data_IF_645522523552
#
_entry.id   IF_645522523552
#
_cell.length_a   1.000
_cell.length_b   1.000
_cell.length_c   1.000
_cell.angle_alpha   90.00
_cell.angle_beta   90.00
_cell.angle_gamma   90.00
#
_symmetry.space_group_name_H-M   'P 1'
#
loop_
_entity.id
_entity.type
_entity.pdbx_description
1 polymer ?
#
# COMPACT_ATOMS: atom_id res chain seq x y z
N UNK A 1 -19.42 19.87 -2.35
CA UNK A 1 -18.99 18.80 -3.30
C UNK A 1 -18.46 19.14 -4.39
N UNK A 2 -17.33 18.48 -5.00
CA UNK A 2 -16.94 18.34 -6.11
C UNK A 2 -17.76 17.46 -7.37
N UNK A 3 -17.83 18.49 -8.62
CA UNK A 3 -18.81 17.39 -9.66
C UNK A 3 -18.33 15.86 -8.98
N UNK A 4 -17.25 15.61 -9.22
CA UNK A 4 -17.27 13.72 -9.37
C UNK A 4 -17.52 13.28 -8.01
N UNK A 5 -17.71 13.56 -6.75
CA UNK A 5 -18.55 13.63 -5.72
C UNK A 5 -20.06 13.44 -5.85
N UNK A 6 -20.70 14.06 -6.21
CA UNK A 6 -22.23 14.56 -7.07
C UNK A 6 -22.75 13.21 -7.56
N UNK A 7 -21.14 13.07 -8.32
CA UNK A 7 -21.74 11.74 -9.46
C UNK A 7 -21.73 10.05 -8.75
N UNK A 8 -20.92 10.39 -7.59
CA UNK A 8 -20.51 8.96 -6.85
C UNK A 8 -21.66 8.75 -6.50
N UNK A 9 -22.57 9.62 -5.74
CA UNK A 9 -23.68 9.94 -5.10
C UNK A 9 -23.48 9.42 -3.58
N UNK A 10 -22.20 9.50 -3.13
CA UNK A 10 -22.12 9.08 -1.37
C UNK A 10 -20.75 9.74 -1.09
N UNK A 11 -19.96 9.21 0.20
CA UNK A 11 -18.68 9.49 0.12
C UNK A 11 -17.79 8.57 -0.34
N UNK A 12 -16.67 8.91 -1.10
CA UNK A 12 -15.70 8.02 -1.92
C UNK A 12 -14.93 7.36 -1.33
N UNK A 13 -14.41 6.24 -1.73
CA UNK A 13 -13.64 5.43 -0.77
C UNK A 13 -12.43 5.26 -1.22
N UNK A 14 -11.40 5.86 -0.58
CA UNK A 14 -10.12 5.74 -0.95
C UNK A 14 -9.10 4.64 0.04
N UNK A 15 -9.07 3.68 -0.73
CA UNK A 15 -8.37 2.40 -0.45
C UNK A 15 -6.71 2.88 -0.36
N UNK A 16 -5.80 2.99 0.80
CA UNK A 16 -4.54 2.55 1.07
C UNK A 16 -3.87 1.51 0.64
N UNK A 17 -3.50 0.80 -0.43
CA UNK A 17 -3.33 -0.77 -0.99
C UNK A 17 -2.04 -0.86 -1.06
N UNK A 18 -0.86 -0.01 -0.45
CA UNK A 18 0.42 -0.31 -0.76
C UNK A 18 0.96 -0.82 -0.15
N UNK A 19 0.22 -2.04 0.62
CA UNK A 19 0.94 -3.69 1.08
C UNK A 19 -0.14 -4.99 0.48
N UNK A 20 -1.01 -4.23 -0.97
CA UNK A 20 -1.84 -4.81 -1.33
C UNK A 20 -2.00 -5.33 -2.90
N UNK A 21 -0.78 -4.98 -3.30
CA UNK A 21 -0.39 -5.08 -4.88
C UNK A 21 -0.89 -6.67 -5.06
N UNK A 22 -1.36 -7.13 -6.01
CA UNK A 22 -1.80 -8.62 -5.92
C UNK A 22 -2.49 -9.04 -5.40
N UNK A 23 -2.95 -8.55 -4.36
CA UNK A 23 -4.55 -8.93 -3.40
C UNK A 23 -5.54 -9.01 -4.04
N UNK A 24 -6.70 -9.85 -3.45
CA UNK A 24 -8.04 -9.96 -4.33
C UNK A 24 -8.72 -10.45 -3.24
N UNK A 25 -10.00 -9.54 -3.39
CA UNK A 25 -11.43 -10.04 -3.01
C UNK A 25 -12.60 -10.81 -3.68
N UNK A 26 -13.35 -12.03 -3.31
CA UNK A 26 -14.20 -12.21 -4.15
C UNK A 26 -13.95 -12.58 -5.33
N UNK A 27 -12.87 -12.70 -6.21
CA UNK A 27 -12.65 -12.55 -7.99
C UNK A 27 -11.53 -11.53 -7.65
N UNK A 28 -12.16 -10.30 -7.29
CA UNK A 28 -11.96 -8.54 -7.72
C UNK A 28 -10.32 -8.45 -6.86
N UNK A 29 -9.37 -8.35 -7.83
CA UNK A 29 -8.51 -7.30 -7.74
C UNK A 29 -8.35 -6.01 -7.08
N UNK A 30 -7.30 -5.70 -5.98
CA UNK A 30 -7.53 -4.67 -4.82
C UNK A 30 -7.93 -3.15 -5.63
N UNK A 31 -6.80 -3.20 -6.42
CA UNK A 31 -7.12 -2.23 -7.67
C UNK A 31 -8.82 -1.67 -7.98
N UNK A 32 -9.68 -2.37 -7.99
CA UNK A 32 -10.28 -3.05 -8.97
C UNK A 32 -11.64 -2.79 -8.10
N UNK A 33 -11.74 -2.38 -6.46
CA UNK A 33 -12.72 -3.00 -5.67
C UNK A 33 -13.00 -1.36 -5.25
N UNK A 34 -12.18 -0.33 -4.70
CA UNK A 34 -12.52 0.84 -4.21
C UNK A 34 -12.68 1.81 -5.32
N UNK A 35 -13.34 3.12 -4.86
CA UNK A 35 -13.74 4.06 -6.13
C UNK A 35 -12.24 4.41 -6.27
N UNK A 36 -10.93 4.78 -5.35
CA UNK A 36 -9.42 4.85 -5.67
C UNK A 36 -8.69 3.98 -4.76
N UNK A 37 -7.55 4.04 -5.55
CA UNK A 37 -6.53 2.59 -4.96
C UNK A 37 -5.32 2.98 -4.93
N UNK A 38 -4.32 3.65 -3.98
CA UNK A 38 -3.26 3.65 -4.31
C UNK A 38 -2.40 2.75 -3.66
N UNK A 39 -1.38 2.09 -4.60
CA UNK A 39 -0.01 1.20 -4.74
C UNK A 39 0.99 1.98 -4.42
N UNK A 40 1.91 1.40 -3.37
CA UNK A 40 3.29 1.52 -3.00
C UNK A 40 4.41 0.76 -3.85
N UNK A 41 5.27 1.22 -4.60
CA UNK A 41 6.61 0.66 -5.32
C UNK A 41 7.49 0.95 -4.67
N UNK A 42 7.61 1.06 -3.22
CA UNK A 42 8.66 1.42 -2.57
C UNK A 42 9.91 0.03 -2.61
N UNK A 43 10.83 0.43 -1.85
CA UNK A 43 11.87 -0.71 -2.21
C UNK A 43 11.52 -1.94 -1.24
N UNK A 44 10.79 -1.69 0.12
CA UNK A 44 10.24 -2.50 1.10
C UNK A 44 9.06 -3.51 0.27
N UNK A 45 8.45 -2.83 -0.50
CA UNK A 45 7.20 -3.81 -0.71
C UNK A 45 7.91 -5.14 -1.75
N UNK A 46 6.62 -6.15 -1.85
CA UNK A 46 6.43 -7.34 -2.77
C UNK A 46 7.02 -6.64 -3.94
N UNK A 47 6.08 -5.54 -5.04
CA UNK A 47 6.54 -5.20 -6.33
C UNK A 47 7.22 -4.02 -5.88
N UNK A 48 8.12 -3.90 -6.20
CA UNK A 48 9.48 -2.64 -6.70
C UNK A 48 10.04 -1.91 -7.37
N UNK A 49 10.03 -0.68 -7.71
CA UNK A 49 10.55 0.12 -8.47
C UNK A 49 11.37 0.86 -7.84
N UNK A 50 11.90 0.19 -6.54
CA UNK A 50 12.79 1.47 -5.71
C UNK A 50 12.29 1.85 -5.24
N UNK A 51 11.48 3.08 -5.51
CA UNK A 51 10.80 4.21 -5.83
C UNK A 51 9.57 4.24 -6.74
N UNK A 52 8.64 4.42 -6.31
CA UNK A 52 7.67 4.60 -7.04
C UNK A 52 5.92 3.99 -6.57
N UNK A 53 5.09 4.20 -7.13
CA UNK A 53 3.41 4.16 -6.98
C UNK A 53 2.80 4.25 -7.90
N UNK A 54 1.50 3.98 -7.79
CA UNK A 54 0.31 3.42 -9.05
C UNK A 54 -0.99 4.06 -8.27
N UNK A 55 -1.90 4.95 -8.91
CA UNK A 55 -3.23 5.02 -8.68
C UNK A 55 -4.40 4.15 -9.44
N UNK A 56 -5.06 3.81 -9.18
CA UNK A 56 -6.24 3.04 -10.08
C UNK A 56 -7.47 3.67 -9.01
N UNK A 57 -8.52 4.00 -10.22
CA UNK A 57 -9.67 4.20 -10.28
C UNK A 57 -10.66 2.84 -10.57
N UNK A 58 -12.17 2.87 -9.98
CA UNK A 58 -13.12 2.26 -10.57
C UNK A 58 -14.46 2.71 -10.42
N UNK A 59 -14.94 3.80 -11.44
CA UNK A 59 -16.13 4.64 -11.47
C UNK A 59 -17.07 3.79 -12.32
N UNK A 60 -18.28 3.48 -11.58
CA UNK A 60 -19.22 3.14 -12.80
C UNK A 60 -19.47 3.79 -13.85
N UNK A 61 -19.11 5.25 -13.87
CA UNK A 61 -19.40 6.82 -14.60
C UNK A 61 -18.27 7.05 -15.55
N UNK A 62 -17.11 5.74 -15.62
CA UNK A 62 -15.80 6.40 -15.74
C UNK A 62 -15.74 6.72 -17.86
N UNK A 63 -16.75 6.03 -17.95
CA UNK A 63 -16.82 6.26 -19.53
C UNK A 63 -17.58 7.30 -20.11
N UNK A 64 -18.04 7.91 -19.16
CA UNK A 64 -19.26 8.68 -19.54
C UNK A 64 -18.63 9.86 -19.96
N UNK A 65 -19.35 11.04 -20.51
CA UNK A 65 -18.80 12.02 -20.81
C UNK A 65 -18.81 13.16 -19.83
N UNK A 66 -17.75 13.89 -19.82
CA UNK A 66 -17.98 15.28 -18.40
C UNK A 66 -19.13 16.48 -19.11
N UNK A 67 -19.86 16.62 -18.40
CA UNK A 67 -21.11 17.79 -19.06
C UNK A 67 -20.75 18.67 -18.03
N UNK A 68 -20.57 20.02 -18.55
CA UNK A 68 -20.34 20.91 -17.53
C UNK A 68 -21.91 22.07 -17.44
N UNK A 69 -22.74 21.69 -16.58
CA UNK A 69 -24.10 22.21 -15.66
C UNK A 69 -24.12 22.04 -14.56
N UNK A 70 -22.84 21.79 -13.68
CA UNK A 70 -23.05 21.75 -12.12
C UNK A 70 -22.28 23.43 -11.92
N UNK A 71 -23.51 23.52 -10.87
CA UNK A 71 -22.89 25.08 -10.66
C UNK A 71 -21.44 24.92 -10.23
N UNK A 72 -21.09 26.42 -10.20
CA UNK A 72 -19.59 26.81 -10.21
C UNK A 72 -19.02 25.42 -9.44
N UNK A 73 -17.85 24.88 -9.41
CA UNK A 73 -16.64 24.31 -8.63
C UNK A 73 -16.22 25.45 -8.14
N UNK A 74 -16.10 25.16 -6.28
CA UNK A 74 -15.75 26.16 -5.33
C UNK A 74 -13.87 25.96 -6.15
N UNK A 75 -13.24 27.53 -6.43
CA UNK A 75 -12.43 27.55 -7.18
C UNK A 75 -11.33 27.35 -6.19
N UNK A 76 -11.39 27.01 -4.95
CA UNK A 76 -10.73 26.94 -3.95
C UNK A 76 -10.59 25.28 -3.70
N UNK A 77 -11.34 23.97 -4.69
CA UNK A 77 -11.10 22.64 -4.79
C UNK A 77 -9.41 22.48 -4.69
N UNK A 78 -9.18 21.84 -4.09
CA UNK A 78 -7.57 21.56 -4.44
C UNK A 78 -6.90 20.86 -5.51
N UNK A 79 -7.01 20.64 -6.04
CA UNK A 79 -7.25 20.41 -7.79
C UNK A 79 -7.03 21.17 -8.75
N UNK A 80 -7.45 22.73 -8.73
CA UNK A 80 -7.60 23.63 -9.65
C UNK A 80 -7.53 23.12 -10.92
N UNK A 81 -7.70 21.72 -11.38
CA UNK A 81 -7.71 21.37 -12.90
C UNK A 81 -8.91 21.87 -13.38
N UNK A 82 -9.53 22.44 -14.29
CA UNK A 82 -10.73 22.52 -14.66
C UNK A 82 -10.94 21.23 -15.25
N UNK A 83 -12.12 20.70 -15.31
CA UNK A 83 -12.86 19.38 -16.14
C UNK A 83 -12.93 20.22 -17.52
N UNK A 84 -12.30 18.73 -18.73
CA UNK A 84 -12.90 18.87 -20.15
C UNK A 84 -14.07 18.79 -20.74
N UNK A 85 -15.15 19.66 -21.11
CA UNK A 85 -16.07 18.99 -22.06
C UNK A 85 -16.02 18.32 -22.85
N UNK A 86 -16.52 17.12 -22.87
CA UNK A 86 -16.44 15.91 -24.11
C UNK A 86 -15.26 14.96 -23.96
N UNK A 87 -14.51 15.13 -22.70
CA UNK A 87 -13.53 14.18 -22.29
C UNK A 87 -14.68 13.42 -21.52
N UNK A 88 -13.88 12.17 -21.10
CA UNK A 88 -14.71 10.44 -20.41
C UNK A 88 -14.16 11.52 -19.17
N UNK A 89 -14.55 10.48 -17.76
CA UNK A 89 -14.23 10.97 -16.32
C UNK A 89 -12.86 10.08 -16.04
N UNK A 90 -12.85 9.37 -17.17
CA UNK A 90 -11.51 8.61 -17.00
C UNK A 90 -10.47 9.12 -17.96
N UNK A 91 -10.31 10.46 -19.04
CA UNK A 91 -9.67 10.91 -19.49
C UNK A 91 -9.48 12.16 -18.63
N UNK A 92 -10.28 12.91 -17.83
CA UNK A 92 -10.15 13.89 -16.88
C UNK A 92 -9.32 13.57 -15.88
N UNK A 93 -10.24 12.35 -15.21
CA UNK A 93 -9.06 11.59 -14.10
C UNK A 93 -7.89 11.64 -14.55
N UNK A 94 -7.13 10.95 -15.27
CA UNK A 94 -6.02 10.78 -15.90
C UNK A 94 -4.72 11.78 -16.30
N UNK A 95 -5.59 13.10 -16.93
CA UNK A 95 -4.79 14.31 -16.98
C UNK A 95 -4.92 14.62 -15.57
N UNK A 96 -5.79 14.88 -14.75
CA UNK A 96 -5.32 15.36 -13.30
C UNK A 96 -4.24 14.95 -13.11
N UNK A 97 -4.05 13.72 -13.13
CA UNK A 97 -3.31 12.97 -12.31
C UNK A 97 -1.79 12.80 -12.61
N UNK A 98 -1.60 13.10 -14.56
CA UNK A 98 -0.41 13.42 -15.29
C UNK A 98 0.05 15.02 -14.43
N UNK A 99 -1.03 15.68 -14.44
CA UNK A 99 -0.63 17.31 -14.13
C UNK A 99 -0.51 17.71 -12.57
N UNK A 100 -0.71 16.61 -11.43
CA UNK A 100 -0.90 16.95 -9.93
C UNK A 100 0.63 15.94 -9.93
N UNK A 101 1.43 14.84 -11.11
CA UNK A 101 2.39 14.32 -10.76
C UNK A 101 3.52 15.32 -11.33
N UNK A 102 3.55 15.64 -12.17
CA UNK A 102 4.46 16.72 -13.03
C UNK A 102 4.47 18.31 -13.08
N UNK A 103 4.14 18.91 -11.70
CA UNK A 103 4.24 20.17 -11.26
C UNK A 103 3.24 21.62 -11.85
N UNK A 104 2.13 20.52 -12.76
CA UNK A 104 1.28 21.21 -13.07
C UNK A 104 1.74 21.57 -14.68
N UNK A 105 2.82 20.80 -15.18
CA UNK A 105 3.08 21.42 -16.46
C UNK A 105 1.46 20.52 -17.63
N UNK A 106 1.56 21.03 -18.59
CA UNK A 106 0.36 20.72 -19.38
C UNK A 106 0.64 20.24 -20.56
N UNK A 107 2.48 20.19 -20.63
CA UNK A 107 2.81 19.28 -21.99
C UNK A 107 3.84 18.22 -21.80
N UNK A 108 4.05 16.92 -22.14
CA UNK A 108 4.58 16.26 -21.86
C UNK A 108 5.54 16.17 -23.27
N UNK A 109 6.46 15.55 -22.65
CA UNK A 109 8.11 15.96 -23.75
C UNK A 109 7.88 15.19 -25.18
N UNK A 110 6.83 13.97 -25.27
CA UNK A 110 6.35 13.23 -26.05
C UNK A 110 5.17 13.64 -26.82
N UNK A 111 4.24 15.27 -26.46
CA UNK A 111 3.16 15.47 -27.22
C UNK A 111 3.78 16.51 -28.04
N UNK A 112 4.72 16.58 -28.28
CA UNK A 112 5.61 17.57 -28.79
C UNK A 112 5.52 17.58 -30.39
N UNK A 113 4.31 17.92 -31.35
CA UNK A 113 3.21 17.46 -32.32
C UNK A 113 4.39 18.17 -33.29
N UNK A 114 4.89 19.18 -33.28
CA UNK A 114 5.74 20.22 -33.78
C UNK A 114 6.73 20.40 -34.03
N UNK A 115 8.00 20.12 -35.19
CA UNK A 115 9.29 20.58 -34.79
C UNK A 115 9.45 21.96 -33.98
N UNK A 116 10.53 21.73 -33.02
CA UNK A 116 10.77 22.87 -32.97
C UNK A 116 9.64 23.70 -31.39
N UNK A 117 8.37 22.75 -31.39
CA UNK A 117 7.91 23.27 -30.29
C UNK A 117 8.38 23.21 -28.71
N UNK A 118 8.95 24.33 -28.28
CA UNK A 118 9.32 24.28 -27.17
C UNK A 118 7.84 25.07 -26.07
N UNK A 119 6.95 25.75 -26.60
CA UNK A 119 6.35 26.02 -25.43
C UNK A 119 5.32 25.32 -24.89
N UNK A 120 5.41 25.35 -23.36
CA UNK A 120 4.62 24.93 -22.33
C UNK A 120 3.83 25.98 -21.13
N UNK A 121 3.29 25.68 -20.46
CA UNK A 121 2.84 26.27 -19.16
C UNK A 121 2.76 25.06 -17.98
N UNK A 122 3.05 26.21 -16.91
CA UNK A 122 2.62 25.77 -15.63
C UNK A 122 1.39 26.16 -14.87
N UNK A 123 0.29 25.10 -14.75
CA UNK A 123 -1.16 25.78 -14.72
C UNK A 123 -1.37 25.68 -13.40
N UNK A 124 -0.31 24.84 -12.37
CA UNK A 124 -0.44 25.06 -11.28
C UNK A 124 0.36 24.59 -10.70
N UNK A 125 0.72 24.88 -9.08
CA UNK A 125 1.46 24.42 -8.18
C UNK A 125 1.84 23.09 -7.45
N UNK A 126 1.48 22.02 -8.10
CA UNK A 126 1.50 20.76 -7.68
C UNK A 126 2.82 19.91 -7.14
N UNK A 127 3.08 18.87 -7.36
CA UNK A 127 4.00 17.87 -7.05
C UNK A 127 4.86 17.35 -8.18
N UNK A 128 6.01 16.86 -8.02
CA UNK A 128 6.88 16.31 -8.99
C UNK A 128 7.24 15.21 -8.46
N UNK A 129 6.43 13.99 -9.05
CA UNK A 129 6.65 12.65 -8.47
C UNK A 129 5.83 11.54 -9.52
N UNK A 130 5.97 12.37 -10.91
CA UNK A 130 6.34 10.97 -12.02
C UNK A 130 6.82 10.20 -11.88
N UNK A 131 6.88 8.57 -12.58
CA UNK A 131 7.39 7.90 -12.35
C UNK A 131 8.77 8.42 -13.59
N UNK A 132 9.90 7.89 -13.31
CA UNK A 132 10.97 8.16 -14.74
C UNK A 132 11.28 6.33 -15.54
N UNK A 133 11.54 6.34 -16.51
CA UNK A 133 11.60 5.54 -17.61
C UNK A 133 12.47 4.11 -16.77
N UNK A 134 13.59 4.92 -16.04
CA UNK A 134 14.83 4.20 -15.45
C UNK A 134 13.92 3.06 -14.68
N UNK A 135 12.96 3.83 -13.73
CA UNK A 135 12.29 2.88 -12.65
C UNK A 135 10.97 1.75 -12.99
N UNK A 136 10.47 2.52 -14.12
CA UNK A 136 9.21 1.82 -15.15
C UNK A 136 10.19 0.67 -15.70
N UNK A 137 11.35 0.52 -16.06
CA UNK A 137 12.16 -0.63 -16.54
C UNK A 137 12.35 -1.93 -15.92
N UNK A 138 12.69 -1.43 -14.26
CA UNK A 138 12.71 -2.36 -13.20
C UNK A 138 11.27 -2.40 -13.08
N UNK A 139 10.53 -1.89 -12.80
CA UNK A 139 8.87 -2.51 -12.62
C UNK A 139 8.55 -3.28 -13.90
N UNK A 140 8.50 -3.23 -15.23
CA UNK A 140 8.50 -4.17 -16.09
C UNK A 140 8.80 -5.54 -15.71
N UNK A 141 10.03 -5.18 -15.42
CA UNK A 141 10.69 -6.82 -14.87
C UNK A 141 10.18 -7.28 -14.05
N UNK A 142 9.67 -6.93 -13.00
CA UNK A 142 9.45 -7.33 -12.05
C UNK A 142 8.12 -7.81 -11.82
N UNK A 143 7.04 -7.05 -13.08
CA UNK A 143 6.20 -7.74 -13.47
C UNK A 143 5.93 -8.89 -13.74
N UNK A 144 6.83 -9.12 -15.09
CA UNK A 144 6.87 -10.95 -15.46
C UNK A 144 7.93 -11.23 -13.95
N UNK A 145 7.95 -11.45 -13.01
CA UNK A 145 8.46 -12.22 -12.07
C UNK A 145 7.51 -12.41 -10.81
N UNK A 146 6.17 -11.25 -10.95
CA UNK A 146 5.34 -10.79 -9.87
C UNK A 146 4.73 -12.79 -9.37
N UNK A 147 4.40 -13.18 -10.21
CA UNK A 147 3.07 -14.28 -9.87
C UNK A 147 3.96 -15.37 -8.83
N UNK A 148 5.35 -15.73 -9.75
CA UNK A 148 6.06 -15.95 -8.52
C UNK A 148 6.58 -15.99 -7.32
N UNK A 149 6.81 -14.83 -7.45
CA UNK A 149 7.01 -13.89 -6.15
C UNK A 149 5.83 -14.46 -5.12
N UNK A 150 4.37 -14.39 -5.40
CA UNK A 150 3.49 -14.43 -4.90
C UNK A 150 3.52 -15.86 -4.02
N UNK A 151 3.51 -16.64 -5.29
CA UNK A 151 3.59 -18.24 -4.82
C UNK A 151 4.44 -18.55 -4.22
N UNK A 152 5.36 -18.15 -4.01
CA UNK A 152 6.84 -18.32 -2.86
C UNK A 152 6.25 -17.65 -1.79
N UNK A 153 5.73 -16.61 -1.71
CA UNK A 153 5.51 -16.02 -0.19
C UNK A 153 4.05 -16.70 0.21
N UNK A 154 3.11 -17.32 -0.39
CA UNK A 154 1.92 -18.46 -0.06
C UNK A 154 2.40 -19.61 0.42
N UNK A 155 3.50 -20.29 -0.70
CA UNK A 155 4.24 -20.86 0.06
C UNK A 155 4.58 -20.76 1.82
N UNK A 156 5.00 -19.80 2.29
CA UNK A 156 6.21 -19.99 3.10
C UNK A 156 5.42 -19.27 4.11
N UNK A 157 4.08 -18.67 3.97
CA UNK A 157 3.19 -18.48 4.79
C UNK A 157 2.41 -20.06 5.42
N UNK A 158 1.95 -20.55 4.37
CA UNK A 158 1.62 -21.82 4.92
C UNK A 158 2.54 -22.10 5.63
N UNK A 159 3.52 -22.28 5.73
CA UNK A 159 4.76 -23.46 6.31
C UNK A 159 4.99 -22.80 7.62
N UNK A 160 4.64 -21.06 8.10
CA UNK A 160 4.69 -20.57 9.24
C UNK A 160 3.15 -20.84 9.97
N UNK A 161 2.20 -20.53 9.46
CA UNK A 161 0.86 -21.24 9.88
C UNK A 161 0.48 -22.30 10.26
N UNK A 162 1.25 -23.98 10.00
CA UNK A 162 1.41 -24.92 9.97
C UNK A 162 2.57 -24.98 11.37
N UNK A 163 3.13 -24.43 11.58
CA UNK A 163 4.76 -24.71 12.24
C UNK A 163 3.95 -23.58 13.72
N UNK A 164 3.40 -22.97 13.48
CA UNK A 164 2.82 -21.86 14.66
C UNK A 164 1.59 -22.49 15.45
N UNK A 165 0.98 -23.16 14.49
CA UNK A 165 -0.21 -24.20 15.37
C UNK A 165 -0.19 -24.26 17.19
N UNK A 166 0.60 -24.85 17.12
CA UNK A 166 0.89 -25.12 18.54
C UNK A 166 1.39 -24.20 19.41
N UNK A 167 1.38 -23.15 19.23
CA UNK A 167 1.56 -21.97 19.91
C UNK A 167 0.86 -21.37 20.46
N UNK A 168 0.50 -20.41 21.67
CA UNK A 168 -0.54 -20.07 22.11
C UNK A 168 -0.39 -18.23 21.34
N UNK A 169 -0.73 -18.45 19.93
CA UNK A 169 0.02 -16.96 19.34
C UNK A 169 -1.45 -16.77 18.37
N UNK A 170 -1.15 -15.63 18.12
CA UNK A 170 -2.32 -15.31 16.67
C UNK A 170 -1.64 -14.96 15.45
N UNK A 171 -2.26 -15.41 14.34
CA UNK A 171 -1.54 -14.72 13.35
C UNK A 171 -2.77 -14.08 12.28
N UNK A 172 -2.44 -13.40 10.82
CA UNK A 172 -3.22 -13.35 10.41
C UNK A 172 -3.92 -14.20 8.94
N UNK A 173 -4.94 -14.33 8.84
CA UNK A 173 -5.63 -15.42 8.01
C UNK A 173 -5.50 -14.69 6.70
N UNK A 174 -4.59 -15.12 5.96
CA UNK A 174 -3.92 -14.69 4.55
C UNK A 174 -4.71 -14.71 3.69
N UNK A 175 -5.17 -16.53 3.21
CA UNK A 175 -6.52 -17.06 2.16
C UNK A 175 -7.65 -17.88 3.04
N UNK A 176 -8.30 -17.26 2.49
CA UNK A 176 -9.96 -17.96 2.40
C UNK A 176 -10.52 -18.03 1.07
N UNK A 177 -11.86 -18.37 1.63
CA UNK A 177 -12.70 -18.81 0.05
C UNK A 177 -13.66 -16.89 -0.87
N UNK A 178 -12.98 -15.91 0.21
CA UNK A 178 -13.29 -14.75 -0.56
C UNK A 178 -12.03 -13.69 -0.60
N UNK A 179 -10.97 -13.93 0.19
CA UNK A 179 -9.87 -12.65 -0.03
C UNK A 179 -8.36 -13.83 0.05
N UNK A 180 -7.72 -13.17 -1.27
CA UNK A 180 -6.04 -13.77 -1.35
C UNK A 180 -5.59 -12.46 -0.88
N UNK A 181 -4.40 -12.72 -0.07
CA UNK A 181 -3.79 -11.70 0.69
C UNK A 181 -2.74 -11.75 -0.83
N UNK A 182 -1.15 -10.57 -0.49
CA UNK A 182 -0.65 -10.54 -1.52
C UNK A 182 0.81 -11.07 -0.63
N UNK A 183 0.40 -11.55 0.49
CA UNK A 183 1.35 -12.15 1.72
C UNK A 183 2.95 -10.97 1.92
N UNK A 184 2.26 -10.08 1.72
CA UNK A 184 3.76 -8.47 2.51
C UNK A 184 4.49 -8.79 3.92
N UNK A 185 3.14 -8.88 4.56
CA UNK A 185 4.31 -9.34 6.09
C UNK A 185 3.44 -10.13 6.67
N UNK A 186 4.06 -11.01 7.49
CA UNK A 186 3.60 -12.16 8.31
C UNK A 186 3.43 -11.51 9.55
N UNK A 187 2.53 -11.26 10.53
CA UNK A 187 2.79 -10.65 11.73
C UNK A 187 2.17 -12.07 13.06
N UNK A 188 2.74 -12.05 13.88
CA UNK A 188 2.65 -12.57 14.81
C UNK A 188 2.02 -12.14 16.23
N UNK A 189 1.25 -12.47 17.04
CA UNK A 189 0.91 -12.04 18.26
C UNK A 189 0.55 -13.03 19.21
N UNK A 190 1.93 -13.00 20.23
CA UNK A 190 1.82 -13.82 21.59
C UNK A 190 1.12 -13.30 21.79
N UNK A 191 -0.24 -13.98 22.39
CA UNK A 191 -1.42 -13.79 23.39
C UNK A 191 -1.16 -13.77 24.64
N UNK A 192 -1.20 -12.48 25.64
CA UNK A 192 -1.08 -12.71 26.92
C UNK A 192 0.23 -12.00 27.50
N UNK A 193 1.23 -11.16 25.78
CA UNK A 193 2.57 -11.33 26.62
C UNK A 193 2.32 -9.43 26.50
N UNK A 194 2.96 -8.86 27.25
CA UNK A 194 3.28 -7.35 27.13
C UNK A 194 4.38 -7.06 26.37
N UNK A 195 4.15 -5.89 26.01
CA UNK A 195 5.08 -5.19 24.65
C UNK A 195 6.81 -5.48 25.39
N UNK A 196 6.99 -5.29 26.53
CA UNK A 196 8.06 -6.15 27.35
C UNK A 196 9.01 -7.09 27.03
N UNK A 197 8.28 -8.35 27.25
CA UNK A 197 8.00 -9.72 26.86
C UNK A 197 8.14 -10.19 25.69
N UNK A 198 8.12 -9.50 24.78
CA UNK A 198 7.98 -9.46 22.94
C UNK A 198 9.17 -8.88 22.70
N UNK A 199 9.72 -7.45 22.98
CA UNK A 199 11.18 -7.15 23.12
C UNK A 199 12.00 -8.24 23.08
N UNK A 200 11.72 -8.95 24.44
CA UNK A 200 13.25 -10.12 24.73
C UNK A 200 12.97 -10.95 23.97
N UNK A 201 11.68 -11.70 23.21
CA UNK A 201 11.82 -12.47 22.16
C UNK A 201 12.34 -11.88 20.59
N UNK A 202 11.85 -10.77 20.17
CA UNK A 202 13.01 -9.87 19.36
C UNK A 202 14.59 -9.44 19.40
N UNK A 203 15.11 -9.56 20.73
CA UNK A 203 16.30 -9.38 20.88
C UNK A 203 16.63 -10.69 21.11
N UNK A 204 16.28 -12.10 21.59
CA UNK A 204 16.83 -13.33 21.46
C UNK A 204 16.93 -13.99 20.12
N UNK A 205 15.77 -13.79 18.72
CA UNK A 205 16.14 -14.05 17.69
C UNK A 205 17.14 -13.13 17.03
N UNK A 206 17.36 -12.03 17.23
CA UNK A 206 18.46 -10.97 16.66
C UNK A 206 19.82 -11.65 16.97
N UNK A 207 20.11 -12.01 18.47
CA UNK A 207 21.22 -12.93 18.76
C UNK A 207 21.30 -14.13 18.51
N UNK A 208 20.24 -14.30 17.24
CA UNK A 208 20.43 -15.52 16.57
C UNK A 208 20.48 -15.22 15.30
N UNK A 209 21.07 -13.89 14.73
CA UNK A 209 20.94 -13.32 13.32
C UNK A 209 19.61 -13.30 12.78
N UNK A 210 18.90 -13.45 13.53
CA UNK A 210 17.09 -13.08 12.82
C UNK A 210 16.69 -11.69 12.61
N UNK A 211 16.70 -11.60 12.26
CA UNK A 211 15.79 -10.01 12.01
C UNK A 211 14.41 -9.78 11.77
N UNK A 212 13.60 -9.31 13.16
CA UNK A 212 12.58 -9.51 13.20
C UNK A 212 12.02 -8.14 13.04
N UNK A 213 10.23 -7.60 13.37
CA UNK A 213 10.37 -6.23 13.15
C UNK A 213 9.12 -5.94 14.31
N UNK A 214 8.60 -5.08 13.66
CA UNK A 214 6.69 -4.62 14.38
C UNK A 214 6.25 -3.35 13.47
N UNK A 215 4.79 -3.75 13.26
CA UNK A 215 4.12 -2.96 11.84
C UNK A 215 2.79 -2.98 12.60
N UNK A 216 2.74 -1.95 13.36
CA UNK A 216 3.48 -1.03 13.35
C UNK A 216 3.46 -0.09 14.93
N UNK A 217 4.34 0.82 15.12
CA UNK A 217 4.34 1.77 16.28
C UNK A 217 2.84 2.40 16.28
N UNK A 218 2.13 2.19 17.07
CA UNK A 218 0.99 3.12 17.00
C UNK A 218 0.94 4.61 17.06
N UNK A 219 0.26 5.37 16.27
CA UNK A 219 0.67 6.87 15.37
C UNK A 219 0.55 7.77 16.62
N UNK A 220 -0.33 7.44 17.52
CA UNK A 220 -0.39 8.33 18.77
C UNK A 220 0.94 8.08 20.15
N UNK A 221 1.16 7.12 19.76
CA UNK A 221 2.99 7.17 20.37
C UNK A 221 3.57 7.54 19.89
N UNK A 222 3.72 7.99 18.77
CA UNK A 222 4.88 9.04 17.98
C UNK A 222 4.78 10.07 18.09
N UNK A 223 6.12 11.00 18.23
CA UNK A 223 6.61 12.08 18.99
C UNK A 223 5.56 13.48 18.09
N UNK A 224 5.54 13.63 16.47
CA UNK A 224 4.78 13.98 16.26
C UNK A 224 3.11 14.21 16.23
N UNK A 225 2.68 13.06 17.01
CA UNK A 225 1.30 13.18 17.26
C UNK A 225 1.09 13.25 18.25
N UNK A 226 2.11 13.03 19.30
CA UNK A 226 1.70 13.70 20.92
C UNK A 226 1.78 14.81 20.75
N UNK A 227 2.69 15.89 20.42
CA UNK A 227 2.53 16.81 19.81
C UNK A 227 1.16 18.01 18.97
N UNK A 228 0.50 17.01 18.78
CA UNK A 228 -0.57 17.45 18.27
C UNK A 228 -2.34 16.76 19.30
N UNK A 229 -1.69 16.71 20.24
CA UNK A 229 -2.79 16.15 21.66
C UNK A 229 -3.01 14.59 21.66
N UNK A 230 -2.46 13.83 20.87
CA UNK A 230 -3.23 12.58 20.49
C UNK A 230 -2.37 11.68 22.03
N UNK A 231 -3.10 10.93 22.48
CA UNK A 231 -2.58 10.02 23.68
C UNK A 231 -2.77 8.48 23.36
N UNK A 232 -1.95 7.70 23.30
CA UNK A 232 -2.62 6.28 23.35
C UNK A 232 -3.48 5.57 24.34
N UNK A 233 -4.03 6.31 25.22
CA UNK A 233 -4.79 6.05 26.39
C UNK A 233 -6.18 5.64 25.46
N UNK A 234 -6.44 6.79 24.75
CA UNK A 234 -7.79 7.24 23.66
C UNK A 234 -7.59 6.14 22.75
N UNK A 235 -6.48 5.15 22.35
CA UNK A 235 -6.88 3.99 21.59
C UNK A 235 -6.42 2.49 22.24
N UNK A 236 -7.04 2.40 22.72
CA UNK A 236 -6.99 0.60 23.57
C UNK A 236 -6.86 -0.13 22.38
N UNK A 237 -7.62 -0.39 21.94
CA UNK A 237 -7.43 -1.28 20.66
C UNK A 237 -6.18 -1.19 20.01
N UNK A 238 -5.52 0.34 19.51
CA UNK A 238 -4.28 0.15 18.77
C UNK A 238 -3.15 -0.70 20.08
N UNK A 239 -3.47 -0.07 21.02
CA UNK A 239 -2.23 -0.60 22.19
C UNK A 239 -2.65 -1.83 21.98
N UNK A 240 -3.07 -2.39 22.04
CA UNK A 240 -3.48 -3.90 22.69
C UNK A 240 -3.31 -5.10 21.35
N UNK A 241 -3.36 -4.62 19.62
CA UNK A 241 -2.40 -5.06 19.38
C UNK A 241 -1.39 -4.92 19.06
N UNK A 242 -0.57 -3.77 19.26
CA UNK A 242 0.67 -3.59 19.33
C UNK A 242 1.60 -4.16 20.07
N UNK A 243 1.27 -4.01 21.27
CA UNK A 243 1.71 -4.45 22.68
C UNK A 243 2.48 -5.86 22.80
N UNK A 244 1.85 -7.19 22.15
CA UNK A 244 2.38 -8.15 21.86
C UNK A 244 2.16 -8.82 20.32
N UNK A 245 2.66 -7.47 19.31
CA UNK A 245 3.09 -8.10 17.79
C UNK A 245 4.59 -8.14 17.66
N UNK A 246 4.98 -8.92 16.99
CA UNK A 246 6.43 -9.20 16.46
C UNK A 246 5.89 -10.06 14.63
N UNK A 247 6.63 -9.58 13.90
CA UNK A 247 6.61 -9.84 12.44
C UNK A 247 7.46 -10.75 11.97
N UNK A 248 7.53 -11.46 11.61
CA UNK A 248 8.53 -12.56 11.13
C UNK A 248 9.24 -12.41 9.79
N UNK A 249 10.34 -12.30 9.62
CA UNK A 249 11.01 -12.72 8.23
C UNK A 249 10.17 -13.14 6.90
N UNK A 250 9.77 -12.48 5.87
CA UNK A 250 9.15 -12.90 4.65
C UNK A 250 9.77 -12.05 3.62
N UNK A 251 10.75 -13.03 2.85
CA UNK A 251 10.86 -12.51 1.57
C UNK A 251 11.32 -13.57 0.38
N UNK A 252 11.11 -13.17 -0.48
CA UNK A 252 11.09 -14.01 -1.89
C UNK A 252 12.30 -14.83 -2.06
N UNK A 253 13.36 -14.15 -1.36
CA UNK A 253 15.37 -14.42 -1.50
C UNK A 253 15.45 -15.95 0.39
N UNK A 254 14.69 -15.73 0.67
CA UNK A 254 14.63 -16.57 1.89
C UNK A 254 14.68 -18.02 0.91
N UNK A 255 15.77 -19.06 1.25
CA UNK A 255 15.47 -20.65 0.96
C UNK A 255 14.37 -21.07 1.66
N UNK A 256 14.43 -22.48 1.50
CA UNK A 256 13.38 -22.88 2.25
C UNK A 256 14.00 -23.57 3.88
N UNK A 257 15.65 -23.63 3.84
CA UNK A 257 16.70 -24.01 5.04
C UNK A 257 16.41 -22.38 6.14
N UNK A 258 16.89 -21.19 5.45
CA UNK A 258 16.00 -20.20 5.75
C UNK A 258 14.84 -19.66 7.07
N UNK A 259 13.80 -20.35 5.97
CA UNK A 259 12.37 -20.11 6.64
C UNK A 259 12.74 -21.15 7.65
N UNK A 260 13.35 -22.56 7.59
CA UNK A 260 13.04 -23.90 8.84
C UNK A 260 13.84 -22.88 10.11
N UNK A 261 14.89 -22.77 9.51
CA UNK A 261 16.00 -21.81 10.88
C UNK A 261 15.14 -20.81 11.73
N UNK A 262 14.23 -19.91 10.77
CA UNK A 262 13.50 -19.04 11.52
C UNK A 262 12.55 -19.54 12.25
N UNK A 263 11.90 -20.62 11.97
CA UNK A 263 10.78 -21.25 12.51
C UNK A 263 10.99 -21.92 14.15
N UNK A 264 12.52 -23.19 13.57
CA UNK A 264 12.87 -23.28 15.07
C UNK A 264 13.22 -22.13 16.14
N UNK A 265 13.90 -21.66 15.63
CA UNK A 265 14.22 -20.56 16.25
C UNK A 265 12.69 -19.82 17.63
N UNK A 266 12.52 -19.32 16.48
CA UNK A 266 10.86 -18.87 17.10
C UNK A 266 10.05 -19.79 18.16
N UNK A 267 10.37 -20.94 17.65
CA UNK A 267 8.87 -22.15 18.30
C UNK A 267 9.78 -22.37 19.36
N UNK A 268 11.06 -22.38 19.64
CA UNK A 268 11.86 -22.72 20.59
C UNK A 268 11.95 -21.27 21.73
N UNK A 269 12.27 -20.44 21.04
CA UNK A 269 11.94 -18.86 22.30
C UNK A 269 10.47 -18.13 22.84
N UNK A 270 10.01 -18.95 21.90
CA UNK A 270 8.38 -19.09 22.20
C UNK A 270 7.96 -19.96 23.41
N UNK A 271 8.55 -21.20 23.15
CA UNK A 271 8.33 -21.99 23.98
C UNK A 271 8.64 -22.15 25.81
N UNK A 272 9.47 -21.00 25.89
CA UNK A 272 9.79 -20.94 26.66
C UNK A 272 9.84 -19.55 27.69
N UNK A 273 9.09 -19.06 27.36
CA UNK A 273 8.04 -18.22 27.69
C UNK A 273 7.02 -18.21 28.39
#
# INVERSE_FOLDING_TARGET
KTDLQKMIGRVAICCDAAHAFGASRKGKMVGAIADFSSFSFHAVKNFTTAEGGALTWNLPFGKEKVVKNLDKCDENAFSGVPEIEGETWNENLYRKAQLLSLHGQNKDALAKTKLGAWEYDIIGTWYKCNMTDVVAAIGLVQMQRYKGMLERRRKMIARYDEALKPLNVVVLNHYDEEHISSGHLYLVRLLGKTREETNKVIEKMAERGIATNVHYKPLPMMTAYKKLGFDIKDFPNAFHMFENEITLPLNTKMTDEDLEYVIENFVEIVSEL
#
